data_IF_875293797328
#
_entry.id   IF_875293797328
#
_cell.length_a   1.000
_cell.length_b   1.000
_cell.length_c   1.000
_cell.angle_alpha   90.00
_cell.angle_beta   90.00
_cell.angle_gamma   90.00
#
_symmetry.space_group_name_H-M   'P 1'
#
loop_
_entity.id
_entity.type
_entity.pdbx_description
1 polymer ?
#
# COMPACT_ATOMS: atom_id res chain seq x y z
N UNK A 1 -56.87 45.90 -31.24
CA UNK A 1 -55.10 45.97 -30.75
C UNK A 1 -54.58 45.74 -29.57
N UNK A 2 -54.64 44.61 -29.21
CA UNK A 2 -53.86 43.92 -28.07
C UNK A 2 -52.70 43.41 -28.85
N UNK A 3 -51.47 43.78 -28.30
CA UNK A 3 -50.28 43.22 -27.81
C UNK A 3 -49.58 42.08 -27.31
N UNK A 4 -49.95 40.75 -27.59
CA UNK A 4 -49.27 39.25 -26.81
C UNK A 4 -47.33 40.03 -26.48
N UNK A 5 -47.53 40.31 -25.21
CA UNK A 5 -45.88 40.47 -24.39
C UNK A 5 -45.48 39.01 -24.21
N UNK A 6 -44.57 38.66 -25.33
CA UNK A 6 -44.18 37.24 -24.77
C UNK A 6 -42.65 37.44 -23.72
N UNK A 7 -43.13 36.69 -22.46
CA UNK A 7 -42.41 36.67 -21.32
C UNK A 7 -41.38 35.96 -21.55
N UNK A 8 -39.81 36.59 -21.45
CA UNK A 8 -38.45 35.77 -21.91
C UNK A 8 -38.20 35.23 -20.28
N UNK A 9 -37.60 34.02 -20.41
CA UNK A 9 -37.08 33.12 -18.61
C UNK A 9 -35.86 33.51 -18.38
N UNK A 10 -35.66 34.26 -17.41
CA UNK A 10 -34.16 34.65 -17.21
C UNK A 10 -33.92 33.68 -16.57
N UNK A 11 -32.16 33.63 -16.83
CA UNK A 11 -31.73 32.45 -16.60
C UNK A 11 -30.85 32.71 -15.36
N UNK A 12 -31.15 32.11 -14.22
CA UNK A 12 -30.33 32.41 -12.99
C UNK A 12 -29.31 31.48 -13.20
N UNK A 13 -28.37 32.04 -12.78
CA UNK A 13 -26.30 31.12 -12.92
C UNK A 13 -26.43 31.06 -11.27
N UNK A 14 -26.46 29.32 -11.57
CA UNK A 14 -26.30 28.62 -10.49
C UNK A 14 -25.07 28.77 -9.97
N UNK A 15 -24.47 29.14 -8.87
CA UNK A 15 -23.47 29.37 -8.22
C UNK A 15 -22.80 28.24 -8.61
N UNK A 16 -20.60 28.35 -8.73
CA UNK A 16 -19.95 27.36 -9.15
C UNK A 16 -19.88 26.59 -7.81
N UNK A 17 -19.98 24.95 -7.72
CA UNK A 17 -19.93 24.20 -7.00
C UNK A 17 -18.49 24.15 -6.62
N UNK A 18 -19.15 24.30 -5.07
CA UNK A 18 -17.88 23.97 -4.49
C UNK A 18 -16.92 22.76 -4.68
N UNK A 19 -15.69 23.14 -5.30
CA UNK A 19 -14.82 22.29 -5.65
C UNK A 19 -14.88 21.10 -4.48
N UNK A 20 -14.91 19.58 -4.58
CA UNK A 20 -14.88 18.68 -3.86
C UNK A 20 -13.75 18.68 -3.47
N UNK A 21 -13.56 19.52 -1.72
CA UNK A 21 -12.36 19.64 -0.93
C UNK A 21 -12.39 17.47 -0.84
N UNK A 22 -11.78 17.14 -1.68
CA UNK A 22 -11.74 15.49 -1.34
C UNK A 22 -11.20 15.24 -0.02
N UNK A 23 -11.92 14.35 0.65
CA UNK A 23 -11.58 13.98 2.35
C UNK A 23 -9.95 13.66 2.28
N UNK A 24 -9.11 13.87 3.17
CA UNK A 24 -7.74 14.16 3.43
C UNK A 24 -7.27 12.78 3.06
N UNK A 25 -8.04 11.79 3.69
CA UNK A 25 -7.87 10.17 3.15
C UNK A 25 -7.94 9.92 1.61
N UNK A 26 -8.58 9.75 1.33
CA UNK A 26 -9.09 10.33 -0.74
C UNK A 26 -8.09 10.71 -1.20
N UNK A 27 -7.47 11.55 -1.23
CA UNK A 27 -6.49 12.34 -1.61
C UNK A 27 -5.19 11.73 -1.09
N UNK A 28 -4.80 11.39 0.01
CA UNK A 28 -3.27 10.41 0.13
C UNK A 28 -3.72 8.97 -0.83
N UNK A 29 -4.81 8.32 -0.50
CA UNK A 29 -4.76 7.31 -1.92
C UNK A 29 -4.48 7.27 -3.30
N UNK A 30 -4.93 7.91 -3.64
CA UNK A 30 -5.38 8.62 -5.44
C UNK A 30 -3.88 9.01 -5.17
N UNK A 31 -2.43 9.52 -4.74
CA UNK A 31 -1.38 9.39 -4.40
C UNK A 31 -0.75 8.11 -4.71
N UNK A 32 -0.99 7.30 -3.72
CA UNK A 32 -0.23 5.72 -4.00
C UNK A 32 -1.25 4.83 -4.58
N UNK A 33 -2.14 5.13 -5.32
CA UNK A 33 -2.54 4.23 -6.31
C UNK A 33 -2.00 4.36 -7.68
N UNK A 34 -1.95 5.97 -7.67
CA UNK A 34 -0.61 6.28 -8.74
C UNK A 34 0.31 6.06 -8.93
N UNK A 35 0.97 5.95 -7.49
CA UNK A 35 2.29 5.48 -7.76
C UNK A 35 2.50 3.88 -8.06
N UNK A 36 1.32 3.37 -7.28
CA UNK A 36 1.53 1.64 -7.67
C UNK A 36 1.05 1.49 -9.41
N UNK A 37 0.10 2.18 -9.92
CA UNK A 37 -0.25 2.47 -11.42
C UNK A 37 0.90 2.70 -12.13
N UNK A 38 1.83 3.55 -11.45
CA UNK A 38 3.22 3.94 -12.25
C UNK A 38 4.13 2.78 -12.15
N UNK A 39 4.41 2.20 -11.38
CA UNK A 39 5.04 0.98 -10.88
C UNK A 39 4.91 -0.37 -11.73
N UNK A 40 3.76 -0.49 -11.71
CA UNK A 40 3.61 -1.68 -12.77
C UNK A 40 3.96 -1.21 -14.02
N UNK A 41 4.09 0.13 -14.16
CA UNK A 41 4.37 0.13 -16.51
C UNK A 41 6.01 0.59 -16.71
N UNK A 42 6.51 1.26 -15.16
CA UNK A 42 8.21 1.97 -15.25
C UNK A 42 8.64 2.05 -13.44
N UNK A 43 10.09 2.33 -14.21
CA UNK A 43 10.73 1.67 -12.89
C UNK A 43 10.83 2.93 -11.78
N UNK A 44 11.55 2.87 -10.62
CA UNK A 44 11.07 3.87 -9.81
C UNK A 44 12.44 5.09 -10.49
N UNK A 45 13.22 4.77 -10.99
CA UNK A 45 14.13 5.95 -11.39
C UNK A 45 13.76 6.84 -12.00
N UNK A 46 12.56 6.35 -12.93
CA UNK A 46 11.79 7.33 -13.78
C UNK A 46 10.48 8.57 -13.18
N UNK A 47 9.94 7.70 -11.88
CA UNK A 47 9.15 8.43 -11.18
C UNK A 47 9.59 9.90 -10.70
N UNK A 48 8.84 10.80 -10.98
CA UNK A 48 9.12 12.14 -10.29
C UNK A 48 7.80 12.84 -9.99
N UNK A 49 7.87 13.80 -8.93
CA UNK A 49 6.51 14.36 -8.47
C UNK A 49 5.84 15.00 -9.67
N UNK A 50 5.55 15.44 -11.00
CA UNK A 50 5.54 15.82 -11.61
C UNK A 50 5.04 14.65 -12.25
N UNK A 51 4.97 13.63 -12.69
CA UNK A 51 4.98 12.67 -13.93
C UNK A 51 3.63 11.99 -12.81
N UNK A 52 4.17 11.39 -11.64
CA UNK A 52 3.03 11.26 -11.01
C UNK A 52 1.65 11.89 -10.53
N UNK A 53 1.82 13.20 -10.26
CA UNK A 53 0.62 13.93 -10.20
C UNK A 53 0.20 14.24 -11.33
N UNK A 54 0.61 14.15 -12.99
CA UNK A 54 -0.39 14.47 -13.90
C UNK A 54 -1.27 13.12 -13.75
N UNK A 55 -1.13 12.07 -13.44
CA UNK A 55 -2.07 10.65 -13.10
C UNK A 55 -3.47 10.70 -12.05
N UNK A 56 -3.24 12.19 -11.67
CA UNK A 56 -4.34 12.57 -10.60
C UNK A 56 -4.69 13.60 -10.94
N UNK A 57 -5.86 13.44 -9.95
CA UNK A 57 -6.89 14.42 -10.46
C UNK A 57 -6.43 16.24 -9.61
N UNK A 58 -5.56 15.76 -8.54
CA UNK A 58 -4.68 16.88 -7.23
C UNK A 58 -3.69 17.59 -7.78
N UNK A 59 -3.66 18.65 -7.23
CA UNK A 59 -2.84 19.52 -7.69
C UNK A 59 -1.12 18.99 -7.28
N UNK A 60 -0.15 19.57 -8.22
CA UNK A 60 1.28 19.42 -7.50
C UNK A 60 1.88 19.61 -6.52
N UNK A 61 1.42 20.64 -5.95
CA UNK A 61 1.58 21.23 -4.39
C UNK A 61 0.76 20.01 -3.30
N UNK A 62 -0.36 19.66 -3.93
CA UNK A 62 -1.18 18.69 -2.62
C UNK A 62 0.01 17.81 -2.81
N UNK A 63 0.63 17.09 -3.38
CA UNK A 63 1.64 16.10 -2.87
C UNK A 63 2.87 16.33 -1.73
N UNK A 64 3.59 17.44 -1.59
CA UNK A 64 3.94 17.98 -0.33
C UNK A 64 3.41 18.03 0.53
N UNK A 65 1.59 18.33 1.00
CA UNK A 65 1.10 18.26 1.71
C UNK A 65 1.12 16.52 2.36
N UNK A 66 1.54 15.73 1.42
CA UNK A 66 1.28 13.87 2.63
C UNK A 66 2.57 13.55 2.45
N UNK A 67 3.40 14.10 1.48
CA UNK A 67 4.69 13.24 1.01
C UNK A 67 5.55 14.37 0.71
N UNK A 68 6.81 14.27 1.96
CA UNK A 68 7.93 15.37 1.69
C UNK A 68 8.95 14.92 0.79
N UNK A 69 8.87 13.73 0.14
CA UNK A 69 9.80 13.25 -0.73
C UNK A 69 8.98 11.77 -1.87
N UNK A 70 9.14 11.54 -2.71
CA UNK A 70 9.30 9.99 -3.46
C UNK A 70 9.74 9.05 -2.89
N UNK A 71 10.97 9.18 -1.43
CA UNK A 71 11.08 8.11 -1.13
C UNK A 71 10.15 7.86 0.31
N UNK A 72 9.95 8.73 0.64
CA UNK A 72 8.37 8.62 1.83
C UNK A 72 7.23 8.35 1.25
N UNK A 73 6.66 8.80 0.04
CA UNK A 73 5.93 7.83 -0.53
C UNK A 73 6.35 6.19 -0.76
N UNK A 74 7.59 5.89 -1.37
CA UNK A 74 7.53 4.51 -1.32
C UNK A 74 7.84 3.78 0.08
N UNK A 75 8.43 4.45 1.03
CA UNK A 75 8.12 4.10 2.33
C UNK A 75 6.46 3.53 2.89
N UNK A 76 5.58 4.50 2.65
CA UNK A 76 4.32 4.63 2.76
C UNK A 76 3.24 3.71 2.11
N UNK A 77 4.28 3.25 0.91
CA UNK A 77 3.80 2.02 0.02
C UNK A 77 4.33 1.12 1.05
N UNK A 78 5.10 0.65 1.14
CA UNK A 78 5.78 -0.51 2.32
C UNK A 78 5.20 -0.51 3.16
N UNK A 79 4.50 0.14 3.61
CA UNK A 79 3.97 0.37 5.17
C UNK A 79 2.04 -0.28 5.31
N UNK A 80 1.92 0.35 3.84
CA UNK A 80 0.38 -0.16 3.42
C UNK A 80 0.33 -1.82 3.22
N UNK A 81 1.60 -1.99 2.76
CA UNK A 81 1.43 -3.35 2.46
C UNK A 81 1.74 -4.65 3.46
N UNK A 82 2.72 -3.49 4.98
CA UNK A 82 3.14 -4.43 6.00
C UNK A 82 1.77 -4.80 6.44
N UNK A 83 0.75 -3.80 6.51
CA UNK A 83 -0.66 -3.74 7.41
C UNK A 83 -1.42 -4.75 6.70
N UNK A 84 -1.34 -4.53 4.88
CA UNK A 84 -2.26 -5.49 4.65
C UNK A 84 -1.88 -7.61 4.66
N UNK A 85 -0.41 -7.24 4.66
CA UNK A 85 0.40 -8.92 4.88
C UNK A 85 -0.12 -9.59 6.28
N UNK A 86 0.11 -8.46 7.60
CA UNK A 86 -0.49 -8.65 8.76
C UNK A 86 -1.44 -9.18 9.06
N UNK A 87 -2.52 -7.99 8.39
CA UNK A 87 -4.03 -8.46 8.35
C UNK A 87 -3.91 -9.85 7.83
N UNK A 88 -3.45 -10.06 6.31
CA UNK A 88 -3.73 -11.40 5.59
C UNK A 88 -3.33 -12.53 6.72
N UNK A 89 -2.42 -12.61 7.17
CA UNK A 89 -1.70 -13.58 8.03
C UNK A 89 -2.14 -13.49 9.45
N UNK A 90 -3.11 -12.96 9.86
CA UNK A 90 -4.26 -12.90 11.44
C UNK A 90 -4.39 -14.49 11.26
N UNK A 91 -4.99 -15.05 11.18
CA UNK A 91 -5.42 -16.35 11.11
C UNK A 91 -4.88 -17.07 11.52
N UNK A 92 -3.66 -17.49 11.38
CA UNK A 92 -2.60 -18.39 10.68
C UNK A 92 -1.53 -17.66 12.46
N UNK A 93 -1.51 -16.52 12.29
CA UNK A 93 -0.73 -15.95 13.44
C UNK A 93 -1.26 -16.13 14.10
N UNK A 94 -2.49 -15.56 15.04
CA UNK A 94 -3.38 -15.47 15.81
C UNK A 94 -3.45 -16.90 16.37
N UNK A 95 -3.38 -18.26 15.67
CA UNK A 95 -3.59 -19.33 15.74
C UNK A 95 -4.47 -19.48 16.40
N UNK A 96 -5.92 -18.92 14.94
CA UNK A 96 -7.16 -19.39 15.53
C UNK A 96 -7.64 -20.82 14.37
N UNK A 97 -8.64 -21.14 14.90
CA UNK A 97 -9.14 -22.54 14.05
C UNK A 97 -8.13 -23.38 13.63
N UNK A 98 -8.53 -24.31 12.55
CA UNK A 98 -7.73 -25.50 12.08
C UNK A 98 -6.30 -24.89 11.76
N UNK A 99 -5.23 -25.60 12.57
CA UNK A 99 -3.33 -25.30 12.04
C UNK A 99 -3.52 -24.78 10.64
N UNK A 100 -3.74 -26.02 10.01
CA UNK A 100 -3.07 -26.22 8.21
C UNK A 100 -4.29 -25.58 7.57
N UNK A 101 -5.31 -25.51 8.14
CA UNK A 101 -6.46 -24.69 6.79
C UNK A 101 -6.11 -22.94 7.15
N UNK A 102 -6.08 -22.53 8.81
CA UNK A 102 -5.49 -21.09 8.55
C UNK A 102 -4.54 -20.72 8.02
N UNK A 103 -3.25 -21.32 8.03
CA UNK A 103 -2.08 -21.32 7.35
C UNK A 103 -2.42 -21.34 5.55
N UNK A 104 -2.93 -21.98 5.57
CA UNK A 104 -3.32 -22.03 3.64
C UNK A 104 -3.84 -20.92 3.59
N UNK A 105 -5.12 -20.22 4.14
CA UNK A 105 -5.91 -19.40 4.34
C UNK A 105 -5.03 -18.34 3.94
N UNK A 106 -4.26 -17.78 5.10
CA UNK A 106 -3.44 -16.96 5.47
C UNK A 106 -2.39 -16.76 4.46
N UNK A 107 -1.64 -18.04 3.90
CA UNK A 107 -0.71 -17.65 2.65
C UNK A 107 -0.97 -17.56 1.70
N UNK A 108 -2.67 -17.50 1.22
CA UNK A 108 -3.10 -17.34 -0.17
C UNK A 108 -3.30 -15.71 0.01
N UNK A 109 -3.77 -15.42 1.10
CA UNK A 109 -4.12 -13.61 1.48
C UNK A 109 -2.86 -12.77 1.27
N UNK A 110 -1.40 -13.65 1.61
CA UNK A 110 0.00 -12.90 1.93
C UNK A 110 0.36 -12.96 0.34
N UNK A 111 0.08 -14.13 -0.61
CA UNK A 111 0.03 -14.05 -1.37
C UNK A 111 -0.46 -13.37 -2.44
N UNK A 112 -1.61 -12.94 -2.74
CA UNK A 112 -2.88 -11.98 -3.36
C UNK A 112 -1.95 -10.87 -2.73
N UNK A 113 -1.53 -10.15 -1.90
CA UNK A 113 -0.73 -8.71 -1.36
C UNK A 113 0.28 -8.55 -1.92
N UNK A 114 1.29 -10.01 -2.57
CA UNK A 114 2.33 -9.52 -3.05
C UNK A 114 2.61 -9.51 -4.65
N UNK A 115 1.23 -10.19 -4.95
CA UNK A 115 1.20 -9.82 -6.72
C UNK A 115 0.41 -8.72 -7.10
N UNK A 116 -0.61 -8.04 -6.07
CA UNK A 116 -1.27 -6.86 -6.22
C UNK A 116 -0.11 -5.62 -5.98
N UNK A 117 0.95 -5.68 -4.82
CA UNK A 117 2.15 -4.66 -4.98
C UNK A 117 3.16 -5.21 -5.39
N UNK A 118 3.50 -6.61 -5.82
CA UNK A 118 5.08 -6.44 -6.04
C UNK A 118 5.89 -5.81 -7.35
N UNK A 119 5.43 -4.60 -7.98
CA UNK A 119 6.15 -3.73 -8.45
C UNK A 119 6.66 -2.69 -7.46
N UNK A 120 5.84 -2.14 -5.74
CA UNK A 120 6.45 -1.69 -5.00
C UNK A 120 7.96 -2.83 -4.52
N UNK A 121 7.78 -3.95 -4.00
CA UNK A 121 8.63 -4.54 -3.49
C UNK A 121 10.39 -4.81 -4.72
N UNK A 122 9.87 -5.11 -6.02
CA UNK A 122 10.45 -4.74 -7.08
C UNK A 122 11.57 -3.68 -7.27
N UNK A 123 10.40 -2.21 -6.88
CA UNK A 123 11.01 -1.14 -6.89
C UNK A 123 12.14 -0.58 -5.88
N UNK A 124 11.62 -1.26 -4.53
CA UNK A 124 12.63 -0.74 -3.32
C UNK A 124 13.77 -2.11 -3.56
N UNK A 125 13.55 -3.04 -3.71
CA UNK A 125 14.80 -4.07 -3.79
C UNK A 125 15.98 -3.39 -4.99
N UNK A 126 15.43 -3.22 -6.23
CA UNK A 126 16.45 -2.47 -7.77
C UNK A 126 16.74 -1.09 -7.13
N UNK A 127 16.63 -0.20 -6.36
CA UNK A 127 16.96 0.98 -5.83
C UNK A 127 17.65 0.47 -4.54
N UNK A 128 17.41 -0.13 -3.11
CA UNK A 128 17.79 -0.32 -2.16
C UNK A 128 19.58 -0.01 -2.11
N UNK A 129 20.79 -0.98 -3.41
CA UNK A 129 21.53 -1.17 -3.58
C UNK A 129 22.35 0.17 -3.72
N UNK A 130 22.03 1.93 -3.97
CA UNK A 130 22.03 2.63 -4.04
C UNK A 130 21.63 3.84 -3.25
N UNK A 131 20.70 3.13 -2.16
CA UNK A 131 19.87 4.45 -2.05
C UNK A 131 19.48 3.64 -0.03
N UNK A 132 20.00 4.34 1.04
CA UNK A 132 20.51 3.83 2.14
C UNK A 132 18.94 3.84 2.95
N UNK A 133 18.69 4.49 2.57
CA UNK A 133 16.72 4.53 3.31
C UNK A 133 15.63 3.77 2.45
N UNK A 134 16.52 3.41 1.61
CA UNK A 134 15.32 2.43 0.83
C UNK A 134 15.53 0.69 1.13
N UNK A 135 17.54 0.91 1.06
CA UNK A 135 17.60 -0.42 2.09
C UNK A 135 17.47 -0.70 3.43
N UNK A 136 17.00 0.52 4.38
CA UNK A 136 17.01 0.07 5.78
C UNK A 136 15.42 -0.19 5.73
N UNK A 137 14.65 0.47 4.91
CA UNK A 137 13.13 0.36 4.79
C UNK A 137 12.83 -0.75 4.70
N UNK A 138 13.67 -2.01 3.83
CA UNK A 138 13.15 -2.89 2.65
C UNK A 138 13.81 -4.07 4.03
N UNK A 139 14.79 -3.95 4.80
CA UNK A 139 15.87 -4.24 5.80
C UNK A 139 15.06 -4.43 7.10
N UNK A 140 13.74 -3.46 7.50
CA UNK A 140 13.16 -3.39 9.12
C UNK A 140 11.80 -3.91 8.46
N UNK A 141 11.57 -3.92 7.15
CA UNK A 141 10.10 -4.94 6.47
C UNK A 141 9.97 -6.13 6.61
N UNK A 142 11.74 -6.42 6.41
CA UNK A 142 11.80 -8.24 5.96
C UNK A 142 12.10 -8.78 7.59
N UNK A 143 12.97 -7.87 8.68
CA UNK A 143 13.22 -7.76 10.15
C UNK A 143 11.56 -8.28 10.60
N UNK A 144 10.89 -7.46 10.69
CA UNK A 144 9.70 -7.26 11.70
C UNK A 144 8.54 -8.89 10.91
N UNK A 145 8.47 -8.70 9.28
CA UNK A 145 7.84 -10.20 9.02
C UNK A 145 8.42 -11.44 9.32
N UNK A 146 10.13 -11.85 9.43
CA UNK A 146 11.05 -12.66 9.47
C UNK A 146 10.44 -12.94 11.05
N UNK A 147 10.27 -12.05 12.04
CA UNK A 147 9.99 -11.98 13.41
C UNK A 147 8.91 -12.55 13.78
N UNK A 148 7.32 -12.12 13.13
CA UNK A 148 6.34 -12.21 12.83
C UNK A 148 6.26 -14.45 12.81
N UNK A 149 6.85 -14.79 12.10
CA UNK A 149 6.70 -15.82 11.38
C UNK A 149 7.53 -16.98 12.34
N UNK A 150 8.70 -16.17 13.09
CA UNK A 150 9.57 -17.20 14.01
C UNK A 150 8.78 -17.02 15.15
N UNK A 151 8.21 -16.22 16.17
CA UNK A 151 7.50 -16.26 16.89
C UNK A 151 5.95 -17.16 17.20
N UNK A 152 5.29 -17.27 15.81
CA UNK A 152 4.57 -18.09 15.07
C UNK A 152 4.92 -19.78 15.09
N UNK A 153 6.11 -19.80 14.70
CA UNK A 153 7.03 -21.17 14.61
C UNK A 153 7.16 -22.11 16.46
N UNK A 154 7.17 -20.73 16.93
CA UNK A 154 7.50 -21.44 18.88
C UNK A 154 6.59 -21.58 18.95
N UNK A 155 4.99 -20.93 18.93
CA UNK A 155 4.47 -21.05 19.52
C UNK A 155 3.92 -22.35 18.99
N UNK A 156 3.69 -22.75 17.89
CA UNK A 156 3.45 -23.96 17.64
C UNK A 156 4.18 -25.44 18.20
N UNK A 157 5.81 -25.22 18.35
CA UNK A 157 6.75 -26.20 19.09
C UNK A 157 6.28 -26.34 20.39
N UNK A 158 6.08 -25.10 21.49
CA UNK A 158 5.87 -25.16 22.63
C UNK A 158 4.50 -25.50 22.89
N UNK A 159 3.10 -25.65 21.93
CA UNK A 159 1.99 -26.74 21.56
C UNK A 159 2.68 -27.77 21.26
N UNK A 160 3.19 -28.18 20.60
CA UNK A 160 3.53 -29.67 20.51
C UNK A 160 3.48 -30.23 18.84
N UNK A 161 2.57 -28.74 18.01
CA UNK A 161 2.40 -29.23 16.87
C UNK A 161 3.05 -29.59 16.00
N UNK A 162 4.39 -29.07 16.34
CA UNK A 162 5.93 -28.78 15.42
C UNK A 162 6.87 -29.68 15.76
N UNK A 163 7.62 -30.27 15.42
CA UNK A 163 9.22 -30.57 15.95
C UNK A 163 10.07 -29.81 16.00
N UNK A 164 10.98 -29.62 17.20
CA UNK A 164 12.12 -28.58 17.52
C UNK A 164 12.52 -28.39 16.46
N UNK A 165 13.24 -27.49 16.14
CA UNK A 165 14.26 -27.21 14.56
C UNK A 165 14.47 -25.25 15.29
N UNK A 166 15.32 -24.61 14.24
CA UNK A 166 15.52 -23.68 14.34
C UNK A 166 14.83 -22.58 13.73
N UNK A 167 13.62 -21.74 14.67
CA UNK A 167 12.65 -20.98 13.99
C UNK A 167 13.16 -19.97 13.39
N UNK A 168 14.12 -19.23 13.83
CA UNK A 168 14.56 -18.48 13.31
C UNK A 168 15.23 -18.53 12.04
N UNK A 169 16.20 -19.54 11.61
CA UNK A 169 16.59 -19.95 9.88
C UNK A 169 15.51 -20.48 9.75
N UNK A 170 14.32 -20.72 10.19
CA UNK A 170 13.27 -21.67 9.28
C UNK A 170 12.25 -20.47 8.77
N UNK A 171 11.87 -19.49 9.80
CA UNK A 171 11.22 -18.22 9.04
C UNK A 171 12.48 -17.48 7.92
N UNK A 172 13.38 -17.33 8.42
CA UNK A 172 14.31 -16.65 7.02
C UNK A 172 14.21 -17.26 5.70
N UNK A 173 14.07 -18.68 5.69
CA UNK A 173 14.16 -19.59 4.75
C UNK A 173 13.13 -19.64 4.14
N UNK A 174 11.76 -18.90 4.59
CA UNK A 174 10.30 -19.38 4.08
C UNK A 174 10.17 -18.21 3.07
N UNK A 175 10.81 -16.70 3.40
CA UNK A 175 10.66 -15.79 3.04
C UNK A 175 11.77 -15.12 2.14
#
# INVERSE_FOLDING_TARGET
MSAQHGRKPDFDPTPPGRSRRHAPGEARQEITDAALRFLWQRPFRELTVAVLMDDTTLSRPSFYQYFPDLHALMESLLAEIEVAMHKAADPWIAGEGEAVAALRESLNGVVQTCVVHGPVFRAIVEAAPQDDRLEKAWAEFMGRWNHAVEARIIAQQVAGLIPPLDARSMACALN
#
